data_IF_013104759778
#
_entry.id   IF_013104759778
#
_cell.length_a   1.000
_cell.length_b   1.000
_cell.length_c   1.000
_cell.angle_alpha   90.00
_cell.angle_beta   90.00
_cell.angle_gamma   90.00
#
_symmetry.space_group_name_H-M   'P 1'
#
loop_
_entity.id
_entity.type
_entity.pdbx_description
1 polymer ?
2 non-polymer ?
3 non-polymer ?
4 non-polymer ?
5 non-polymer ?
6 water ?
#
# COMPACT_ATOMS: atom_id res chain seq x y z
N UNK A 1 22.85 0.99 -8.72
CA UNK A 1 23.32 2.20 -8.01
C UNK A 1 22.23 3.26 -7.87
N UNK A 2 21.05 3.09 -8.51
CA UNK A 2 20.02 4.11 -8.34
C UNK A 2 19.31 3.97 -6.99
N UNK A 3 19.54 2.84 -6.28
CA UNK A 3 18.91 2.55 -5.01
C UNK A 3 17.91 1.41 -5.16
N UNK A 4 16.86 1.40 -4.34
CA UNK A 4 15.78 0.45 -4.45
C UNK A 4 14.47 1.21 -4.24
N UNK A 5 13.33 0.61 -4.57
CA UNK A 5 12.05 1.11 -4.11
C UNK A 5 11.35 -0.02 -3.36
N UNK A 6 10.60 0.34 -2.32
CA UNK A 6 9.86 -0.65 -1.55
C UNK A 6 8.39 -0.24 -1.51
N UNK A 7 7.55 -1.04 -2.17
CA UNK A 7 6.13 -0.74 -2.28
C UNK A 7 5.43 -1.63 -1.25
N UNK A 8 4.84 -0.99 -0.25
CA UNK A 8 4.24 -1.73 0.85
C UNK A 8 2.71 -1.64 0.71
N UNK A 9 2.06 -2.79 0.57
CA UNK A 9 0.62 -2.86 0.56
C UNK A 9 0.10 -3.27 1.90
N UNK A 10 -0.80 -2.50 2.50
CA UNK A 10 -1.27 -2.80 3.83
C UNK A 10 -2.51 -3.69 3.79
N UNK A 11 -2.69 -4.46 4.86
CA UNK A 11 -3.81 -5.36 4.98
C UNK A 11 -3.63 -6.25 6.19
N UNK A 12 -4.60 -7.15 6.33
CA UNK A 12 -4.53 -8.20 7.34
C UNK A 12 -4.22 -9.53 6.68
N UNK A 13 -3.51 -10.42 7.36
CA UNK A 13 -3.19 -11.73 6.78
C UNK A 13 -4.37 -12.68 6.83
N UNK A 14 -4.28 -13.73 6.04
CA UNK A 14 -5.21 -14.84 6.15
C UNK A 14 -6.30 -14.75 5.09
N UNK A 15 -6.90 -15.90 4.82
CA UNK A 15 -7.97 -15.95 3.85
C UNK A 15 -9.18 -15.20 4.40
N UNK A 16 -9.31 -15.04 5.74
CA UNK A 16 -10.38 -14.27 6.36
C UNK A 16 -10.48 -12.87 5.76
N UNK A 17 -9.37 -12.25 5.37
CA UNK A 17 -9.31 -10.83 5.07
C UNK A 17 -8.92 -10.50 3.63
N UNK A 18 -8.59 -11.49 2.82
CA UNK A 18 -7.95 -11.22 1.55
C UNK A 18 -8.85 -10.45 0.58
N UNK A 19 -10.17 -10.50 0.75
CA UNK A 19 -11.08 -9.80 -0.13
C UNK A 19 -11.74 -8.58 0.54
N UNK A 20 -11.30 -8.18 1.71
CA UNK A 20 -11.92 -7.10 2.42
C UNK A 20 -11.34 -5.76 1.96
N UNK A 21 -12.13 -4.71 2.13
CA UNK A 21 -11.72 -3.38 1.68
C UNK A 21 -10.42 -2.91 2.35
N UNK A 22 -10.22 -3.31 3.62
CA UNK A 22 -9.03 -2.96 4.40
C UNK A 22 -7.78 -3.59 3.81
N UNK A 23 -7.93 -4.55 2.90
CA UNK A 23 -6.85 -5.23 2.22
C UNK A 23 -6.59 -4.70 0.82
N UNK A 24 -7.09 -3.49 0.48
CA UNK A 24 -6.90 -2.98 -0.85
C UNK A 24 -5.40 -2.86 -1.15
N UNK A 25 -4.59 -2.49 -0.15
CA UNK A 25 -3.15 -2.39 -0.39
C UNK A 25 -2.54 -3.73 -0.83
N UNK A 26 -2.87 -4.82 -0.13
CA UNK A 26 -2.45 -6.15 -0.56
C UNK A 26 -2.90 -6.40 -1.99
N UNK A 27 -4.16 -6.04 -2.29
CA UNK A 27 -4.69 -6.36 -3.60
C UNK A 27 -3.91 -5.65 -4.70
N UNK A 28 -3.52 -4.40 -4.45
CA UNK A 28 -2.77 -3.63 -5.43
C UNK A 28 -1.38 -4.22 -5.62
N UNK A 29 -0.66 -4.54 -4.53
CA UNK A 29 0.68 -5.07 -4.73
C UNK A 29 0.62 -6.47 -5.35
N UNK A 30 -0.46 -7.24 -5.12
CA UNK A 30 -0.62 -8.51 -5.80
C UNK A 30 -0.70 -8.29 -7.30
N UNK A 31 -1.41 -7.22 -7.73
CA UNK A 31 -1.57 -6.92 -9.14
C UNK A 31 -0.23 -6.50 -9.73
N UNK A 32 0.54 -5.68 -9.01
CA UNK A 32 1.87 -5.29 -9.46
C UNK A 32 2.78 -6.51 -9.58
N UNK A 33 2.67 -7.47 -8.62
CA UNK A 33 3.47 -8.68 -8.69
C UNK A 33 3.14 -9.48 -9.95
N UNK A 34 1.84 -9.63 -10.26
CA UNK A 34 1.44 -10.33 -11.47
C UNK A 34 1.99 -9.61 -12.71
N UNK A 35 1.92 -8.27 -12.76
CA UNK A 35 2.37 -7.44 -13.88
C UNK A 35 3.84 -7.75 -14.20
N UNK A 36 4.61 -8.12 -13.17
CA UNK A 36 6.06 -8.27 -13.29
C UNK A 36 6.50 -9.72 -13.10
N UNK A 37 5.56 -10.67 -13.07
CA UNK A 37 5.86 -12.09 -12.90
C UNK A 37 6.69 -12.32 -11.63
N UNK A 38 6.40 -11.55 -10.58
CA UNK A 38 7.11 -11.61 -9.32
C UNK A 38 6.31 -12.45 -8.31
N UNK A 39 7.02 -13.22 -7.49
CA UNK A 39 6.42 -14.14 -6.53
C UNK A 39 6.71 -13.67 -5.12
N UNK A 40 5.69 -13.70 -4.26
CA UNK A 40 5.85 -13.38 -2.84
C UNK A 40 6.46 -14.58 -2.13
N UNK A 41 7.49 -14.30 -1.33
CA UNK A 41 8.19 -15.29 -0.52
C UNK A 41 8.12 -14.87 0.95
N UNK A 42 8.07 -15.84 1.86
CA UNK A 42 8.21 -15.56 3.27
C UNK A 42 9.53 -14.83 3.53
N UNK A 43 9.47 -13.81 4.35
CA UNK A 43 10.64 -13.05 4.76
C UNK A 43 10.66 -13.12 6.28
N UNK A 44 11.85 -13.06 6.93
CA UNK A 44 11.91 -13.23 8.38
C UNK A 44 11.36 -12.13 9.28
N UNK A 45 10.95 -11.02 8.67
CA UNK A 45 10.46 -9.88 9.42
C UNK A 45 8.93 -9.75 9.24
N UNK A 46 8.22 -10.87 9.38
CA UNK A 46 6.77 -10.90 9.46
C UNK A 46 6.15 -10.32 8.20
N UNK A 47 6.67 -10.71 7.04
CA UNK A 47 6.18 -10.15 5.79
C UNK A 47 6.30 -11.18 4.68
N UNK A 48 5.46 -10.99 3.66
CA UNK A 48 5.69 -11.62 2.36
C UNK A 48 6.28 -10.58 1.43
N UNK A 49 7.33 -10.96 0.68
CA UNK A 49 8.09 -10.01 -0.12
C UNK A 49 8.32 -10.62 -1.50
N UNK A 50 7.99 -9.84 -2.53
CA UNK A 50 8.26 -10.20 -3.90
C UNK A 50 9.25 -9.19 -4.43
N UNK A 51 10.08 -9.63 -5.37
CA UNK A 51 11.12 -8.78 -5.89
C UNK A 51 11.17 -8.88 -7.41
N UNK A 52 11.44 -7.75 -8.08
CA UNK A 52 11.74 -7.77 -9.49
C UNK A 52 12.66 -6.60 -9.80
N UNK A 53 13.24 -6.61 -10.98
CA UNK A 53 14.15 -5.56 -11.37
C UNK A 53 13.49 -4.74 -12.46
N UNK A 54 13.71 -3.44 -12.38
CA UNK A 54 13.37 -2.53 -13.45
C UNK A 54 14.64 -1.80 -13.89
N UNK A 55 15.12 -2.16 -15.09
CA UNK A 55 16.34 -1.63 -15.67
C UNK A 55 17.39 -1.46 -14.59
N UNK A 56 17.71 -2.57 -13.89
CA UNK A 56 18.83 -2.62 -12.96
C UNK A 56 18.47 -2.31 -11.50
N UNK A 57 17.31 -1.68 -11.26
CA UNK A 57 16.89 -1.29 -9.90
C UNK A 57 16.02 -2.38 -9.29
N UNK A 58 16.34 -2.80 -8.05
CA UNK A 58 15.52 -3.77 -7.34
C UNK A 58 14.27 -3.10 -6.79
N UNK A 59 13.11 -3.67 -7.14
CA UNK A 59 11.84 -3.24 -6.62
C UNK A 59 11.35 -4.34 -5.69
N UNK A 60 10.97 -3.94 -4.48
CA UNK A 60 10.42 -4.84 -3.49
C UNK A 60 8.94 -4.56 -3.31
N UNK A 61 8.13 -5.60 -3.34
CA UNK A 61 6.73 -5.52 -3.00
C UNK A 61 6.55 -6.24 -1.67
N UNK A 62 5.85 -5.59 -0.74
CA UNK A 62 5.79 -6.10 0.62
C UNK A 62 4.35 -6.17 1.10
N UNK A 63 3.95 -7.31 1.65
CA UNK A 63 2.69 -7.46 2.35
C UNK A 63 3.04 -7.83 3.79
N UNK A 64 2.97 -6.89 4.76
CA UNK A 64 3.17 -7.28 6.15
C UNK A 64 2.17 -8.35 6.56
N UNK A 65 2.60 -9.28 7.40
CA UNK A 65 1.72 -10.35 7.88
C UNK A 65 1.43 -10.21 9.37
N UNK A 66 1.61 -8.99 9.88
CA UNK A 66 1.53 -8.63 11.28
C UNK A 66 0.11 -8.32 11.80
N UNK A 67 -0.84 -8.21 10.89
CA UNK A 67 -2.12 -7.51 11.04
C UNK A 67 -1.88 -6.01 10.87
N UNK A 68 -2.92 -5.33 10.39
CA UNK A 68 -2.83 -3.96 9.96
C UNK A 68 -2.21 -3.09 11.05
N UNK A 69 -2.69 -3.24 12.29
CA UNK A 69 -2.30 -2.35 13.38
C UNK A 69 -0.89 -2.55 13.86
N UNK A 70 -0.17 -3.56 13.33
CA UNK A 70 1.20 -3.85 13.68
C UNK A 70 2.11 -3.76 12.47
N UNK A 71 1.64 -3.12 11.37
CA UNK A 71 2.39 -3.14 10.13
C UNK A 71 3.82 -2.62 10.24
N UNK A 72 4.04 -1.67 11.14
CA UNK A 72 5.38 -1.12 11.30
C UNK A 72 6.41 -2.12 11.81
N UNK A 73 5.95 -3.20 12.48
CA UNK A 73 6.86 -4.25 12.92
C UNK A 73 7.48 -5.00 11.75
N UNK A 74 6.86 -4.96 10.57
CA UNK A 74 7.49 -5.47 9.36
C UNK A 74 8.26 -4.36 8.64
N UNK A 75 7.65 -3.21 8.46
CA UNK A 75 8.23 -2.19 7.60
C UNK A 75 9.56 -1.66 8.16
N UNK A 76 9.57 -1.35 9.47
CA UNK A 76 10.78 -0.81 10.10
C UNK A 76 11.98 -1.72 9.90
N UNK A 77 11.89 -2.99 10.31
CA UNK A 77 12.99 -3.93 10.14
C UNK A 77 13.39 -4.19 8.69
N UNK A 78 12.41 -4.17 7.77
CA UNK A 78 12.73 -4.42 6.37
C UNK A 78 13.59 -3.29 5.83
N UNK A 79 13.28 -2.08 6.27
CA UNK A 79 14.05 -0.96 5.77
C UNK A 79 15.51 -1.08 6.24
N UNK A 80 15.69 -1.56 7.46
CA UNK A 80 17.02 -1.80 8.02
C UNK A 80 17.75 -2.89 7.23
N UNK A 81 17.02 -3.96 6.99
CA UNK A 81 17.57 -5.09 6.27
C UNK A 81 18.10 -4.66 4.90
N UNK A 82 17.25 -3.97 4.13
CA UNK A 82 17.56 -3.62 2.76
C UNK A 82 18.37 -2.32 2.66
N UNK A 83 18.58 -1.61 3.77
CA UNK A 83 19.27 -0.33 3.70
C UNK A 83 18.49 0.73 2.92
N UNK A 84 17.20 0.81 3.21
CA UNK A 84 16.21 1.65 2.53
C UNK A 84 15.83 2.78 3.49
N UNK A 85 15.57 3.96 2.95
CA UNK A 85 15.19 5.13 3.75
C UNK A 85 13.75 5.47 3.38
N UNK A 86 13.07 6.31 4.19
CA UNK A 86 11.66 6.63 3.92
C UNK A 86 11.36 7.12 2.52
N UNK A 87 12.32 7.79 1.86
CA UNK A 87 12.15 8.31 0.53
C UNK A 87 12.02 7.24 -0.55
N UNK A 88 12.39 6.01 -0.20
CA UNK A 88 12.29 4.89 -1.10
C UNK A 88 11.01 4.10 -0.89
N UNK A 89 10.14 4.50 0.06
CA UNK A 89 8.91 3.79 0.35
C UNK A 89 7.78 4.33 -0.51
N UNK A 90 6.84 3.46 -0.86
CA UNK A 90 5.50 3.88 -1.24
C UNK A 90 4.55 2.96 -0.48
N UNK A 91 3.64 3.54 0.29
CA UNK A 91 2.70 2.76 1.08
C UNK A 91 1.32 2.89 0.45
N UNK A 92 0.69 1.75 0.21
CA UNK A 92 -0.61 1.70 -0.46
C UNK A 92 -1.61 1.15 0.54
N UNK A 93 -2.73 1.88 0.73
CA UNK A 93 -3.67 1.48 1.79
C UNK A 93 -5.06 2.07 1.49
N UNK A 94 -6.02 1.60 2.29
CA UNK A 94 -7.41 2.02 2.15
C UNK A 94 -7.71 3.34 2.81
N UNK A 95 -8.40 4.23 2.08
CA UNK A 95 -8.80 5.53 2.57
C UNK A 95 -10.33 5.63 2.66
N UNK A 96 -10.81 5.70 3.90
CA UNK A 96 -12.23 5.79 4.22
C UNK A 96 -12.78 7.19 3.99
N UNK A 97 -11.91 8.13 3.61
CA UNK A 97 -12.30 9.51 3.29
C UNK A 97 -12.08 9.81 1.81
N UNK A 98 -12.36 8.83 0.97
CA UNK A 98 -12.19 8.95 -0.47
C UNK A 98 -13.09 7.89 -1.12
N UNK A 99 -13.72 8.25 -2.21
CA UNK A 99 -14.71 7.40 -2.86
C UNK A 99 -14.03 6.20 -3.51
N UNK A 100 -14.77 5.08 -3.55
CA UNK A 100 -14.42 3.97 -4.39
C UNK A 100 -14.29 4.48 -5.82
N UNK A 101 -13.20 4.09 -6.47
CA UNK A 101 -12.89 4.56 -7.81
C UNK A 101 -11.84 5.66 -7.90
N UNK A 102 -11.50 6.26 -6.76
CA UNK A 102 -10.51 7.31 -6.73
C UNK A 102 -9.27 6.91 -5.95
N UNK A 103 -8.15 7.51 -6.33
CA UNK A 103 -6.91 7.42 -5.58
C UNK A 103 -6.40 8.83 -5.29
N UNK A 104 -5.50 8.95 -4.31
CA UNK A 104 -4.84 10.21 -4.02
C UNK A 104 -3.45 9.92 -3.55
N UNK A 105 -2.50 10.66 -4.08
CA UNK A 105 -1.10 10.53 -3.75
C UNK A 105 -0.71 11.69 -2.83
N UNK A 106 -0.04 11.40 -1.73
CA UNK A 106 0.46 12.40 -0.80
C UNK A 106 1.76 11.93 -0.16
N UNK A 107 2.56 12.89 0.37
CA UNK A 107 3.85 12.60 0.97
C UNK A 107 3.90 12.76 2.49
N UNK A 108 2.78 13.15 3.11
CA UNK A 108 2.78 13.37 4.54
C UNK A 108 1.36 13.21 5.04
N UNK A 109 1.24 12.80 6.30
CA UNK A 109 -0.07 12.74 6.92
C UNK A 109 -0.19 11.62 7.94
N UNK A 110 -1.26 11.66 8.75
CA UNK A 110 -1.47 10.60 9.72
C UNK A 110 -2.72 9.79 9.43
N UNK A 111 -3.32 10.00 8.23
CA UNK A 111 -4.40 9.17 7.71
C UNK A 111 -5.57 9.04 8.69
N UNK A 112 -5.84 10.10 9.45
CA UNK A 112 -7.02 10.12 10.29
C UNK A 112 -7.06 9.00 11.33
N UNK A 113 -5.90 8.54 11.76
CA UNK A 113 -5.78 7.47 12.73
C UNK A 113 -5.87 6.06 12.14
N UNK A 114 -5.91 5.92 10.81
CA UNK A 114 -5.76 4.59 10.21
C UNK A 114 -4.65 3.82 10.95
N UNK A 115 -4.96 2.59 11.44
CA UNK A 115 -4.10 1.90 12.37
C UNK A 115 -2.86 1.39 11.68
N UNK A 116 -2.89 1.15 10.37
CA UNK A 116 -1.68 0.71 9.69
C UNK A 116 -0.67 1.80 9.49
N UNK A 117 -1.15 2.94 8.98
CA UNK A 117 -0.29 4.12 8.89
C UNK A 117 0.26 4.50 10.27
N UNK A 118 -0.58 4.46 11.31
CA UNK A 118 -0.15 4.81 12.64
C UNK A 118 1.02 3.94 13.09
N UNK A 119 0.92 2.63 12.80
CA UNK A 119 1.97 1.70 13.20
C UNK A 119 3.27 2.03 12.48
N UNK A 120 3.16 2.32 11.16
CA UNK A 120 4.34 2.68 10.40
C UNK A 120 4.95 3.94 11.00
N UNK A 121 4.13 4.97 11.24
CA UNK A 121 4.64 6.20 11.87
C UNK A 121 5.34 5.89 13.18
N UNK A 122 4.73 5.03 14.00
CA UNK A 122 5.30 4.65 15.28
C UNK A 122 6.71 4.09 15.09
N UNK A 123 6.86 3.19 14.12
CA UNK A 123 8.11 2.46 13.99
C UNK A 123 9.19 3.30 13.31
N UNK A 124 8.78 4.15 12.36
CA UNK A 124 9.73 5.00 11.65
C UNK A 124 9.96 6.34 12.34
N UNK A 125 9.10 6.68 13.32
CA UNK A 125 9.14 7.96 14.00
C UNK A 125 9.12 9.12 13.01
N UNK A 126 8.32 8.98 11.95
CA UNK A 126 8.09 10.05 10.99
C UNK A 126 6.74 9.76 10.34
N UNK A 127 6.00 10.82 9.97
CA UNK A 127 4.81 10.68 9.14
C UNK A 127 5.06 11.15 7.72
N UNK A 128 6.33 11.27 7.32
CA UNK A 128 6.68 11.74 5.99
C UNK A 128 7.16 10.55 5.16
N UNK A 129 6.34 10.14 4.18
CA UNK A 129 6.64 9.08 3.25
C UNK A 129 5.53 9.05 2.21
N UNK A 130 5.89 8.60 1.03
CA UNK A 130 4.98 8.58 -0.10
C UNK A 130 3.89 7.55 0.13
N UNK A 131 2.68 7.90 -0.29
CA UNK A 131 1.58 6.97 -0.16
C UNK A 131 0.59 7.13 -1.28
N UNK A 132 -0.06 6.00 -1.57
CA UNK A 132 -1.17 5.95 -2.49
C UNK A 132 -2.38 5.54 -1.68
N UNK A 133 -3.28 6.48 -1.49
CA UNK A 133 -4.52 6.27 -0.77
C UNK A 133 -5.55 5.79 -1.76
N UNK A 134 -6.08 4.61 -1.55
CA UNK A 134 -7.05 4.02 -2.47
C UNK A 134 -8.41 4.15 -1.81
N UNK A 135 -9.32 4.90 -2.41
CA UNK A 135 -10.60 5.12 -1.79
C UNK A 135 -11.40 3.84 -1.62
N UNK A 136 -12.01 3.71 -0.43
CA UNK A 136 -12.86 2.58 -0.17
C UNK A 136 -14.26 3.02 0.22
N UNK A 137 -14.56 4.30 0.10
CA UNK A 137 -15.88 4.81 0.37
C UNK A 137 -16.01 5.23 1.82
N UNK A 138 -16.73 6.32 2.01
CA UNK A 138 -16.95 6.86 3.33
C UNK A 138 -18.00 6.03 4.03
N UNK A 139 -17.85 5.81 5.35
CA UNK A 139 -18.83 5.06 6.11
C UNK A 139 -19.93 5.98 6.59
N UNK A 140 -21.04 5.39 7.08
CA UNK A 140 -22.11 6.19 7.64
C UNK A 140 -21.68 6.94 8.92
N UNK A 141 -20.81 6.34 9.73
CA UNK A 141 -20.37 6.94 10.96
C UNK A 141 -19.39 6.00 11.65
N UNK A 142 -18.91 6.41 12.80
CA UNK A 142 -17.85 5.65 13.47
C UNK A 142 -18.37 4.25 13.81
N UNK A 143 -19.69 4.13 14.03
CA UNK A 143 -20.31 2.87 14.45
C UNK A 143 -20.11 1.77 13.41
N UNK A 144 -20.00 2.15 12.12
CA UNK A 144 -19.98 1.19 11.02
C UNK A 144 -18.59 1.06 10.39
N UNK A 145 -17.60 1.78 10.94
CA UNK A 145 -16.29 1.75 10.30
C UNK A 145 -15.74 0.33 10.18
N UNK A 146 -15.70 -0.39 11.30
CA UNK A 146 -14.98 -1.66 11.28
C UNK A 146 -15.67 -2.62 10.33
N UNK A 147 -17.01 -2.70 10.38
CA UNK A 147 -17.70 -3.58 9.46
C UNK A 147 -17.47 -3.13 8.01
N UNK A 148 -17.39 -1.81 7.79
CA UNK A 148 -17.15 -1.29 6.46
C UNK A 148 -15.82 -1.82 5.91
N UNK A 149 -14.77 -1.73 6.72
CA UNK A 149 -13.44 -2.07 6.21
C UNK A 149 -13.22 -3.58 6.22
N UNK A 150 -13.90 -4.32 7.08
CA UNK A 150 -13.68 -5.74 7.21
C UNK A 150 -14.76 -6.53 6.46
N UNK A 151 -15.28 -5.96 5.39
CA UNK A 151 -16.21 -6.60 4.48
C UNK A 151 -15.70 -6.40 3.07
N UNK A 152 -16.12 -7.26 2.10
CA UNK A 152 -15.75 -7.05 0.70
C UNK A 152 -16.35 -5.81 0.08
N UNK A 153 -15.80 -5.46 -1.06
CA UNK A 153 -16.44 -4.46 -1.89
C UNK A 153 -17.75 -5.06 -2.38
N UNK A 154 -18.76 -4.20 -2.54
CA UNK A 154 -20.02 -4.66 -3.10
C UNK A 154 -19.85 -5.15 -4.53
N UNK A 155 -20.77 -6.02 -4.94
CA UNK A 155 -20.76 -6.50 -6.31
C UNK A 155 -20.86 -5.31 -7.26
N UNK A 156 -21.71 -4.37 -6.91
CA UNK A 156 -21.95 -3.22 -7.76
C UNK A 156 -20.68 -2.38 -7.94
N UNK A 157 -19.85 -2.30 -6.88
CA UNK A 157 -18.68 -1.45 -6.84
C UNK A 157 -17.43 -2.17 -7.36
N UNK A 158 -17.51 -3.48 -7.55
CA UNK A 158 -16.31 -4.20 -7.91
C UNK A 158 -15.65 -3.65 -9.17
N UNK A 159 -16.38 -3.26 -10.25
CA UNK A 159 -15.69 -2.74 -11.43
C UNK A 159 -14.96 -1.45 -11.14
N UNK A 160 -15.53 -0.65 -10.26
CA UNK A 160 -14.95 0.64 -9.98
C UNK A 160 -13.68 0.50 -9.12
N UNK A 161 -13.63 -0.45 -8.17
CA UNK A 161 -12.42 -0.66 -7.41
C UNK A 161 -11.37 -1.27 -8.33
N UNK A 162 -11.78 -2.09 -9.31
CA UNK A 162 -10.81 -2.60 -10.27
C UNK A 162 -10.15 -1.45 -11.03
N UNK A 163 -10.93 -0.42 -11.39
CA UNK A 163 -10.40 0.76 -12.05
C UNK A 163 -9.36 1.48 -11.19
N UNK A 164 -9.67 1.75 -9.94
CA UNK A 164 -8.71 2.45 -9.09
C UNK A 164 -7.49 1.55 -8.80
N UNK A 165 -7.65 0.23 -8.71
CA UNK A 165 -6.47 -0.63 -8.61
C UNK A 165 -5.58 -0.46 -9.85
N UNK A 166 -6.18 -0.43 -11.02
CA UNK A 166 -5.41 -0.20 -12.22
C UNK A 166 -4.70 1.14 -12.22
N UNK A 167 -5.36 2.21 -11.78
CA UNK A 167 -4.69 3.50 -11.71
C UNK A 167 -3.54 3.47 -10.71
N UNK A 168 -3.73 2.74 -9.61
CA UNK A 168 -2.70 2.60 -8.60
C UNK A 168 -1.47 1.92 -9.17
N UNK A 169 -1.68 0.86 -9.97
CA UNK A 169 -0.58 0.16 -10.59
C UNK A 169 0.13 1.10 -11.56
N UNK A 170 -0.64 1.89 -12.29
CA UNK A 170 -0.02 2.83 -13.23
C UNK A 170 0.80 3.90 -12.49
N UNK A 171 0.30 4.33 -11.34
CA UNK A 171 1.01 5.31 -10.54
C UNK A 171 2.33 4.77 -10.04
N UNK A 172 2.31 3.52 -9.58
CA UNK A 172 3.54 2.88 -9.13
C UNK A 172 4.53 2.76 -10.28
N UNK A 173 4.02 2.37 -11.44
CA UNK A 173 4.90 2.23 -12.59
C UNK A 173 5.57 3.59 -12.90
N UNK A 174 4.77 4.68 -12.90
CA UNK A 174 5.25 6.02 -13.18
C UNK A 174 6.36 6.42 -12.21
N UNK A 175 6.26 5.99 -10.95
CA UNK A 175 7.31 6.26 -9.96
C UNK A 175 8.54 5.39 -10.19
N UNK A 176 8.35 4.10 -10.44
CA UNK A 176 9.45 3.18 -10.68
C UNK A 176 10.30 3.72 -11.83
N UNK A 177 9.65 4.36 -12.81
CA UNK A 177 10.28 4.87 -14.01
C UNK A 177 10.99 6.21 -13.79
N UNK A 178 10.97 6.72 -12.56
CA UNK A 178 11.88 7.79 -12.18
C UNK A 178 11.22 9.16 -12.14
N UNK A 179 9.90 9.22 -12.39
CA UNK A 179 9.21 10.50 -12.31
C UNK A 179 9.13 10.91 -10.85
N UNK A 180 9.16 12.19 -10.60
CA UNK A 180 9.06 12.66 -9.24
C UNK A 180 7.68 12.33 -8.67
N UNK A 181 7.63 12.18 -7.35
CA UNK A 181 6.36 11.95 -6.71
C UNK A 181 5.44 13.16 -6.89
N UNK A 182 5.96 14.40 -6.84
CA UNK A 182 5.14 15.56 -7.11
C UNK A 182 4.58 15.51 -8.53
N UNK A 183 5.35 15.01 -9.50
CA UNK A 183 4.80 14.85 -10.84
C UNK A 183 3.70 13.80 -10.88
N UNK A 184 3.89 12.72 -10.12
CA UNK A 184 2.89 11.69 -10.01
C UNK A 184 1.61 12.22 -9.37
N UNK A 185 1.76 13.07 -8.35
CA UNK A 185 0.61 13.71 -7.74
C UNK A 185 -0.14 14.52 -8.80
N UNK A 186 0.59 15.30 -9.61
CA UNK A 186 -0.03 16.15 -10.60
C UNK A 186 -0.77 15.31 -11.63
N UNK A 187 -0.18 14.17 -12.01
CA UNK A 187 -0.76 13.30 -13.02
C UNK A 187 -2.00 12.55 -12.50
N UNK A 188 -1.98 12.05 -11.26
CA UNK A 188 -2.98 11.09 -10.82
C UNK A 188 -4.02 11.67 -9.85
N UNK A 189 -3.74 12.81 -9.20
CA UNK A 189 -4.67 13.35 -8.21
C UNK A 189 -5.86 14.03 -8.90
X LIG B 1 -5.68 -3.70 -15.80
X LIG B 1 -6.45 -2.74 -16.45
X LIG B 1 -4.66 -3.15 -14.87
X LIG B 1 -4.30 -1.82 -15.06
X LIG C 1 -1.69 -6.22 -13.68
X LIG C 1 -1.77 -7.49 -12.84
X LIG C 1 -2.89 -5.49 -13.85
X LIG C 1 -3.07 -8.76 -12.89
X LIG D 1 8.19 -19.20 0.36
X LIG E 1 2.86 -0.65 15.96
X LIG F 1 -6.52 14.10 0.25
X LIG F 1 -7.44 13.04 -0.14
X LIG F 1 -6.56 15.21 -0.68
X LIG F 1 -6.93 14.58 1.56
X LIG F 1 -5.21 13.53 0.35
X LIG G 1 -21.37 1.83 6.00
X LIG G 1 -20.81 0.98 4.95
X LIG G 1 -22.11 2.94 5.42
X LIG G 1 -22.27 1.04 6.84
X LIG G 1 -20.27 2.38 6.77
#
# INVERSE_FOLDING_TARGET
AMGMKMIVGLGNPGTKYQYTKHNIGFMVVDKIAREHQATFKKNPFEAEVAEFFHNGEKILLVKPQTFMNESGRAVGPLMTYFGIYPEELVVIYDDLDLAVGKIRLRQKGSAGGHNGIKSIISHLNTNVFDRIKVGIGRPEGKKTVVQHVLSPFSKENQPLIEESMCQSVKAVEYLIEGHSFVDAMNRFN
EDO C1 O1 C2 O2
BME C1 C2 O1 S2
NA NA
NA NA
SO4 S O1 O2 O3 O4
SO4 S O1 O2 O3 O4
#
